data_IF_260094374245
#
_entry.id   IF_260094374245
#
_cell.length_a   1.000
_cell.length_b   1.000
_cell.length_c   1.000
_cell.angle_alpha   90.00
_cell.angle_beta   90.00
_cell.angle_gamma   90.00
#
_symmetry.space_group_name_H-M   'P 1'
#
loop_
_entity.id
_entity.type
_entity.pdbx_description
1 polymer ?
#
# COMPACT_ATOMS: atom_id res chain seq x y z
N UNK A 1 39.46 9.27 28.64
CA UNK A 1 38.59 10.13 28.56
C UNK A 1 38.52 10.92 27.13
N UNK A 2 39.34 10.46 26.28
CA UNK A 2 39.34 10.79 24.72
C UNK A 2 38.44 10.14 24.25
N UNK A 3 38.14 8.51 24.60
CA UNK A 3 37.18 7.51 23.77
C UNK A 3 35.57 8.01 24.40
N UNK A 4 35.56 8.83 25.38
CA UNK A 4 33.78 8.66 26.13
C UNK A 4 33.48 9.86 25.41
N UNK A 5 34.46 11.24 25.32
CA UNK A 5 34.00 11.95 24.42
C UNK A 5 33.47 11.73 22.73
N UNK A 6 34.33 10.92 22.19
CA UNK A 6 34.16 10.25 21.24
C UNK A 6 32.81 9.83 20.62
N UNK A 7 32.51 8.84 21.27
CA UNK A 7 31.30 7.83 21.82
C UNK A 7 30.34 8.77 22.03
N UNK A 8 30.30 10.09 22.64
CA UNK A 8 29.11 11.12 23.43
C UNK A 8 29.21 11.54 21.30
N UNK A 9 29.99 12.06 20.98
CA UNK A 9 29.63 12.76 19.51
C UNK A 9 28.91 11.47 18.21
N UNK A 10 29.34 10.73 18.74
CA UNK A 10 28.51 9.10 17.81
C UNK A 10 27.31 9.02 18.36
N UNK A 11 27.18 8.99 19.92
CA UNK A 11 25.86 9.26 20.25
C UNK A 11 24.88 10.12 19.95
N UNK A 12 25.39 11.80 19.43
CA UNK A 12 24.77 12.76 19.48
C UNK A 12 24.62 12.51 17.58
N UNK A 13 25.44 12.20 16.96
CA UNK A 13 25.56 12.20 15.75
C UNK A 13 23.94 10.58 15.48
N UNK A 14 24.37 9.90 16.09
CA UNK A 14 22.86 8.50 15.50
C UNK A 14 21.30 9.06 16.15
N UNK A 15 21.71 10.09 17.43
CA UNK A 15 20.15 10.92 17.68
C UNK A 15 19.62 11.78 16.88
N UNK A 16 20.28 12.35 15.64
CA UNK A 16 20.50 13.88 15.03
C UNK A 16 19.68 12.68 13.87
N UNK A 17 20.59 11.72 13.43
CA UNK A 17 20.43 10.75 12.03
C UNK A 17 18.86 10.16 12.40
N UNK A 18 18.89 9.91 13.65
CA UNK A 18 17.04 9.15 13.91
C UNK A 18 16.24 10.26 14.24
N UNK A 19 16.74 11.51 14.15
CA UNK A 19 15.69 12.53 14.21
C UNK A 19 14.87 12.95 12.90
N UNK A 20 16.15 12.69 11.87
CA UNK A 20 15.99 13.02 10.32
C UNK A 20 15.39 11.84 10.00
N UNK A 21 15.61 10.50 10.33
CA UNK A 21 14.79 9.32 9.92
C UNK A 21 13.30 9.53 10.10
N UNK A 22 12.96 9.52 11.72
CA UNK A 22 11.64 9.59 11.39
C UNK A 22 10.50 10.68 10.92
N UNK A 23 11.30 12.01 10.59
CA UNK A 23 11.25 12.90 9.63
C UNK A 23 10.45 12.01 8.59
N UNK A 24 11.68 11.64 7.62
CA UNK A 24 11.45 10.81 6.67
C UNK A 24 10.08 9.34 6.95
N UNK A 25 10.53 9.45 7.68
CA UNK A 25 9.40 8.38 7.86
C UNK A 25 8.04 8.43 7.94
N UNK A 26 7.68 9.73 8.72
CA UNK A 26 6.43 10.63 8.60
C UNK A 26 5.84 10.57 7.33
N UNK A 27 7.14 11.37 6.72
CA UNK A 27 6.34 12.36 5.33
C UNK A 27 6.06 10.94 4.58
N UNK A 28 6.96 9.68 4.40
CA UNK A 28 7.19 8.73 3.58
C UNK A 28 5.39 8.34 3.83
N UNK A 29 5.10 8.10 5.31
CA UNK A 29 3.89 7.29 5.41
C UNK A 29 2.39 8.67 5.34
N UNK A 30 2.54 9.61 5.37
CA UNK A 30 1.69 10.67 4.70
C UNK A 30 1.72 10.78 2.99
N UNK A 31 2.92 10.63 2.72
CA UNK A 31 2.93 10.35 0.93
C UNK A 31 1.92 8.96 1.05
N UNK A 32 2.46 7.61 1.54
CA UNK A 32 1.54 6.64 1.59
C UNK A 32 -0.01 6.59 1.18
N UNK A 33 -0.41 7.34 2.58
CA UNK A 33 -1.54 7.86 2.67
C UNK A 33 -2.54 8.84 1.62
N UNK A 34 -1.62 9.99 0.78
CA UNK A 34 -2.21 10.05 -0.08
C UNK A 34 -2.03 9.34 -1.84
N UNK A 35 -1.15 8.35 -1.53
CA UNK A 35 -1.67 7.44 -2.52
C UNK A 35 -2.68 6.68 -2.87
N UNK A 36 -3.62 6.56 -3.65
CA UNK A 36 -5.10 6.02 -3.58
C UNK A 36 -4.44 4.74 -5.24
N UNK A 37 -5.39 3.90 -5.14
CA UNK A 37 -5.69 3.10 -6.11
C UNK A 37 -7.08 2.61 -6.12
N UNK A 38 -7.82 2.26 -7.60
CA UNK A 38 -9.19 1.47 -7.36
C UNK A 38 -9.33 0.43 -8.10
N UNK A 39 -10.27 -0.30 -7.75
CA UNK A 39 -10.23 -1.51 -8.43
C UNK A 39 -11.83 -2.12 -9.12
N UNK A 40 -12.18 -2.11 -9.60
CA UNK A 40 -13.46 -3.10 -10.09
C UNK A 40 -13.75 -4.56 -10.20
N UNK A 41 -14.73 -5.38 -9.42
CA UNK A 41 -15.47 -6.01 -10.06
C UNK A 41 -16.61 -6.60 -10.55
N UNK A 42 -16.70 -7.89 -11.16
CA UNK A 42 -18.27 -7.68 -11.60
C UNK A 42 -18.88 -6.60 -12.74
N UNK A 43 -17.44 -5.93 -14.13
CA UNK A 43 -17.75 -5.40 -14.64
C UNK A 43 -18.64 -3.99 -13.96
N UNK A 44 -17.92 -3.46 -12.91
CA UNK A 44 -18.29 -2.21 -12.22
C UNK A 44 -19.19 -2.25 -11.22
N UNK A 45 -19.75 -3.38 -11.42
CA UNK A 45 -20.64 -4.04 -9.93
C UNK A 45 -19.83 -3.44 -8.53
N UNK A 46 -18.97 -4.22 -8.18
CA UNK A 46 -17.91 -3.08 -6.92
C UNK A 46 -16.67 -2.17 -7.27
N UNK A 47 -16.86 -1.09 -6.60
CA UNK A 47 -15.87 -0.49 -6.79
C UNK A 47 -15.16 -0.24 -5.49
N UNK A 48 -13.94 -0.34 -5.24
CA UNK A 48 -12.61 -0.43 -3.96
C UNK A 48 -12.07 0.26 -3.99
N UNK A 49 -12.06 1.71 -3.19
CA UNK A 49 -10.93 2.51 -3.91
C UNK A 49 -10.19 2.33 -1.83
N UNK A 50 -8.58 2.24 -2.39
CA UNK A 50 -7.65 2.05 -1.31
C UNK A 50 -6.49 2.93 -0.85
N UNK A 51 -5.63 3.33 -0.23
CA UNK A 51 -4.24 4.01 -0.31
C UNK A 51 -3.47 2.64 -0.20
N UNK A 52 -2.20 3.72 0.01
CA UNK A 52 -0.92 3.10 0.19
C UNK A 52 -0.31 2.51 1.94
N UNK A 53 -1.26 2.71 2.63
CA UNK A 53 -1.25 2.93 4.25
C UNK A 53 -1.85 0.89 4.58
N UNK A 54 -2.57 0.88 3.22
CA UNK A 54 -3.57 -0.55 3.12
C UNK A 54 -4.45 -0.36 3.73
N UNK A 55 -5.45 0.52 3.93
CA UNK A 55 -6.45 1.28 4.20
C UNK A 55 -7.39 0.53 2.87
N UNK A 56 -8.73 0.29 3.39
CA UNK A 56 -9.84 0.58 2.33
C UNK A 56 -10.83 1.49 2.80
N UNK A 57 -10.70 2.30 1.71
CA UNK A 57 -11.25 4.03 1.74
C UNK A 57 -12.61 3.94 1.58
N UNK A 58 -13.23 3.76 0.36
CA UNK A 58 -14.23 3.17 -0.42
C UNK A 58 -14.89 2.07 -0.67
N UNK A 59 -15.87 1.76 -0.68
CA UNK A 59 -16.33 0.55 -1.13
C UNK A 59 -18.07 1.23 -1.85
N UNK A 60 -17.90 1.07 -2.88
CA UNK A 60 -19.07 1.57 -3.80
C UNK A 60 -19.73 0.46 -4.72
N UNK A 61 -20.82 0.16 -4.10
CA UNK A 61 -21.73 -1.19 -5.10
C UNK A 61 -22.82 -0.26 -5.89
N UNK A 62 -22.54 -0.58 -6.90
CA UNK A 62 -23.42 -0.49 -8.31
C UNK A 62 -24.95 -0.94 -7.82
N UNK A 63 -26.20 0.03 -7.90
CA UNK A 63 -27.34 -0.41 -7.38
C UNK A 63 -27.66 -1.59 -8.16
N UNK A 64 -27.92 -1.01 -9.74
CA UNK A 64 -28.36 -1.63 -10.87
C UNK A 64 -27.86 -3.02 -11.53
N UNK A 65 -26.45 -2.85 -11.48
CA UNK A 65 -25.53 -4.52 -11.47
C UNK A 65 -25.76 -4.92 -10.38
N UNK A 66 -25.79 -5.02 -9.12
CA UNK A 66 -26.09 -5.44 -7.83
C UNK A 66 -27.48 -6.04 -7.89
N UNK A 67 -28.39 -5.34 -8.36
CA UNK A 67 -30.01 -6.28 -8.69
C UNK A 67 -29.68 -7.41 -9.53
N UNK A 68 -29.39 -6.65 -10.57
CA UNK A 68 -29.41 -7.68 -11.78
C UNK A 68 -28.30 -9.25 -11.20
N UNK A 69 -27.54 -8.80 -10.66
CA UNK A 69 -26.35 -10.23 -10.36
C UNK A 69 -27.17 -10.68 -9.39
N UNK A 70 -27.81 -10.15 -8.12
CA UNK A 70 -28.65 -11.01 -6.98
C UNK A 70 -29.42 -11.47 -7.34
N UNK A 71 -30.11 -11.07 -8.55
CA UNK A 71 -31.47 -12.09 -8.88
C UNK A 71 -32.32 -12.07 -7.50
N UNK A 72 -32.78 -13.53 -7.19
CA UNK A 72 -33.89 -13.00 -6.18
C UNK A 72 -33.25 -13.14 -4.68
N UNK A 73 -32.55 -13.46 -4.69
CA UNK A 73 -31.40 -12.95 -3.64
C UNK A 73 -31.12 -14.41 -2.61
N UNK A 74 -30.81 -15.15 -3.20
CA UNK A 74 -30.23 -16.32 -2.78
C UNK A 74 -28.57 -16.56 -2.13
N UNK A 75 -28.51 -17.29 -1.48
CA UNK A 75 -27.29 -17.25 -0.81
C UNK A 75 -26.16 -17.81 -1.54
N UNK A 76 -26.26 -18.16 -2.73
CA UNK A 76 -25.57 -17.81 -4.03
C UNK A 76 -25.18 -16.52 -4.63
N UNK A 77 -26.12 -16.29 -4.57
CA UNK A 77 -26.11 -14.63 -5.17
C UNK A 77 -25.59 -13.73 -4.26
N UNK A 78 -25.73 -13.70 -3.12
CA UNK A 78 -25.05 -13.19 -1.93
C UNK A 78 -23.79 -13.68 -1.79
N UNK A 79 -23.53 -14.74 -2.11
CA UNK A 79 -21.83 -15.22 -1.82
C UNK A 79 -20.81 -14.66 -2.92
N UNK A 80 -21.83 -14.35 -4.22
CA UNK A 80 -21.20 -14.24 -5.26
C UNK A 80 -20.52 -12.49 -4.97
N UNK A 81 -21.65 -11.72 -4.65
CA UNK A 81 -21.57 -10.22 -4.21
C UNK A 81 -20.05 -10.19 -3.27
N UNK A 82 -20.01 -11.40 -2.40
CA UNK A 82 -19.28 -10.98 -1.59
C UNK A 82 -17.73 -11.58 -1.97
N UNK A 83 -17.75 -12.35 -2.77
CA UNK A 83 -16.47 -12.68 -4.12
C UNK A 83 -15.96 -11.59 -4.63
N UNK A 84 -16.72 -11.17 -5.11
CA UNK A 84 -16.81 -9.43 -5.87
C UNK A 84 -16.06 -8.60 -4.99
N UNK A 85 -16.70 -8.60 -3.77
CA UNK A 85 -15.71 -7.11 -2.97
C UNK A 85 -14.67 -7.80 -2.85
N UNK A 86 -13.94 -9.19 -2.22
CA UNK A 86 -12.71 -9.72 -1.87
C UNK A 86 -11.63 -9.44 -3.34
N UNK A 87 -12.55 -9.85 -4.32
CA UNK A 87 -11.29 -9.50 -5.73
C UNK A 87 -11.22 -8.11 -5.56
N UNK A 88 -12.02 -7.46 -5.91
CA UNK A 88 -11.88 -5.76 -5.95
C UNK A 88 -11.42 -5.38 -5.10
N UNK A 89 -11.09 -5.17 -3.68
CA UNK A 89 -10.23 -5.26 -2.66
C UNK A 89 -9.01 -5.55 -2.78
N UNK A 90 -8.71 -6.92 -3.26
CA UNK A 90 -6.84 -7.58 -3.39
C UNK A 90 -6.82 -6.90 -4.73
N UNK A 91 -7.56 -6.68 -5.31
CA UNK A 91 -7.07 -5.57 -6.74
C UNK A 91 -6.41 -4.29 -6.51
N UNK A 92 -7.40 -3.71 -5.79
CA UNK A 92 -6.96 -2.44 -5.49
C UNK A 92 -5.73 -2.51 -4.66
N UNK A 93 -5.82 -3.33 -3.63
CA UNK A 93 -4.54 -3.18 -2.62
C UNK A 93 -3.53 -3.53 -3.80
N UNK A 94 -3.55 -4.76 -4.93
CA UNK A 94 -2.16 -5.08 -5.89
C UNK A 94 -1.79 -3.44 -6.45
N UNK A 95 -2.96 -3.03 -6.93
CA UNK A 95 -2.34 -1.70 -7.69
C UNK A 95 -1.70 -0.80 -6.82
N UNK A 96 -1.89 -0.69 -6.07
CA UNK A 96 -1.67 0.70 -4.94
C UNK A 96 -0.12 0.14 -4.34
N UNK A 97 0.16 -1.11 -4.17
CA UNK A 97 1.65 -1.55 -3.67
C UNK A 97 2.55 -1.17 -5.11
N UNK A 98 2.00 -1.92 -6.01
CA UNK A 98 2.70 -1.52 -7.25
C UNK A 98 2.65 0.24 -7.24
N UNK A 99 1.93 0.88 -7.48
CA UNK A 99 2.51 2.36 -7.50
C UNK A 99 3.27 2.91 -6.34
N UNK A 100 3.45 2.47 -4.88
CA UNK A 100 4.01 2.80 -3.91
C UNK A 100 5.26 2.18 -4.53
N UNK A 101 5.76 0.91 -4.69
CA UNK A 101 6.83 0.47 -5.24
C UNK A 101 7.81 1.43 -6.30
N UNK A 102 6.80 2.56 -7.13
CA UNK A 102 7.30 3.29 -8.68
C UNK A 102 7.45 4.43 -7.97
N UNK A 103 6.76 4.94 -6.94
CA UNK A 103 6.80 6.08 -6.06
C UNK A 103 8.36 6.45 -5.09
N UNK A 104 8.69 4.94 -4.35
CA UNK A 104 9.46 4.83 -3.92
C UNK A 104 11.31 4.74 -4.81
N UNK A 105 11.17 4.23 -5.86
CA UNK A 105 12.06 3.92 -6.94
C UNK A 105 12.41 5.92 -7.70
N UNK A 106 11.09 6.24 -7.58
CA UNK A 106 11.49 7.56 -7.81
C UNK A 106 12.46 8.71 -7.11
N UNK A 107 11.74 8.18 -5.82
CA UNK A 107 12.18 8.98 -4.26
C UNK A 107 13.92 8.43 -4.26
N UNK A 108 14.64 7.44 -4.55
CA UNK A 108 15.47 6.93 -4.35
C UNK A 108 16.41 7.35 -5.76
N UNK A 109 15.91 8.08 -6.76
CA UNK A 109 16.98 8.60 -7.60
C UNK A 109 17.33 7.29 -8.86
N UNK A 110 16.25 6.13 -8.87
CA UNK A 110 16.89 5.16 -9.73
C UNK A 110 17.93 4.21 -9.29
N UNK A 111 18.55 4.70 -7.91
CA UNK A 111 18.91 3.87 -7.45
C UNK A 111 18.89 2.54 -6.78
N UNK A 112 19.65 1.44 -7.75
CA UNK A 112 19.79 0.35 -7.48
C UNK A 112 20.60 -0.22 -6.47
N UNK A 113 19.55 -0.34 -5.38
CA UNK A 113 20.79 -0.78 -4.05
C UNK A 113 20.75 -2.34 -3.95
N UNK A 114 21.57 -2.74 -4.42
CA UNK A 114 21.84 -4.21 -4.33
C UNK A 114 21.30 -4.92 -3.15
N UNK A 115 21.38 -4.94 -2.14
CA UNK A 115 20.82 -5.28 -1.33
C UNK A 115 19.25 -5.45 -1.35
N UNK A 116 18.79 -4.52 -1.94
CA UNK A 116 16.83 -4.49 -2.17
C UNK A 116 16.78 -5.23 -3.02
N UNK A 117 17.54 -5.38 -4.51
CA UNK A 117 17.03 -6.47 -5.23
C UNK A 117 17.27 -8.14 -5.00
N UNK A 118 18.23 -8.25 -4.11
CA UNK A 118 18.30 -9.50 -3.85
C UNK A 118 16.92 -9.69 -2.55
N UNK A 119 16.44 -9.03 -1.71
CA UNK A 119 15.59 -9.43 -1.29
C UNK A 119 13.99 -9.53 -1.52
N UNK A 120 14.08 -8.33 -3.10
CA UNK A 120 12.78 -8.27 -3.73
C UNK A 120 12.69 -9.34 -5.13
N UNK A 121 14.13 -10.15 -5.26
CA UNK A 121 14.07 -10.99 -5.64
C UNK A 121 13.65 -12.02 -5.74
N UNK A 122 13.81 -12.33 -4.54
CA UNK A 122 14.03 -14.03 -3.46
C UNK A 122 12.39 -13.81 -3.82
N UNK A 123 11.44 -12.64 -3.34
CA UNK A 123 10.24 -12.98 -3.35
C UNK A 123 9.76 -12.89 -4.63
N UNK A 124 9.98 -13.01 -6.31
CA UNK A 124 9.55 -12.34 -7.34
C UNK A 124 9.69 -13.77 -7.78
N UNK A 125 10.53 -14.62 -7.27
CA UNK A 125 11.01 -16.05 -8.13
C UNK A 125 9.74 -17.27 -8.09
#
# INVERSE_FOLDING_TARGET
MFDQMKNMKQLAGMLGNAGEMREKMQQMQEELGKMTAEADAGAGAVRVVVNGKMQVLNVELDRAMITALAGEGSDADKQMIEELIVSATNEAFSRVQELARQEMAKLTGGMDLPGLEGLMGSGGS
#
